data_IF_470949990152
#
_entry.id   IF_470949990152
#
_cell.length_a   1.000
_cell.length_b   1.000
_cell.length_c   1.000
_cell.angle_alpha   90.00
_cell.angle_beta   90.00
_cell.angle_gamma   90.00
#
_symmetry.space_group_name_H-M   'P 1'
#
loop_
_entity.id
_entity.type
_entity.pdbx_description
1 polymer ?
#
# COMPACT_ATOMS: atom_id res chain seq x y z
N UNK A 1 -5.94 -8.63 20.85
CA UNK A 1 -4.76 -7.74 19.11
C UNK A 1 -3.99 -6.81 19.69
N UNK A 2 -5.04 -5.81 20.68
CA UNK A 2 -4.02 -4.65 21.06
C UNK A 2 -3.02 -5.21 22.06
N UNK A 3 -3.34 -5.93 23.14
CA UNK A 3 -2.48 -6.06 24.41
C UNK A 3 -1.33 -6.68 24.04
N UNK A 4 -1.35 -7.78 22.26
CA UNK A 4 -0.20 -8.32 21.60
C UNK A 4 1.06 -7.60 21.22
N UNK A 5 -0.14 -6.08 20.50
CA UNK A 5 0.79 -5.42 20.19
C UNK A 5 1.55 -4.46 20.46
N UNK A 6 0.52 -3.99 22.22
CA UNK A 6 1.02 -3.19 23.00
C UNK A 6 2.84 -3.78 23.75
N UNK A 7 2.41 -5.04 23.86
CA UNK A 7 4.06 -5.56 24.58
C UNK A 7 4.84 -4.95 22.96
N UNK A 8 5.06 -5.24 21.84
CA UNK A 8 5.90 -4.62 20.92
C UNK A 8 6.27 -2.94 20.69
N UNK A 9 5.32 -2.63 21.36
CA UNK A 9 5.08 -1.21 20.49
C UNK A 9 6.75 0.01 20.81
N UNK A 10 7.73 0.01 22.02
CA UNK A 10 8.76 0.22 22.37
C UNK A 10 9.84 -0.20 21.05
N UNK A 11 9.69 -1.71 21.23
CA UNK A 11 10.79 -2.43 19.88
C UNK A 11 10.61 -1.96 18.40
N UNK A 12 9.21 -1.51 17.85
CA UNK A 12 8.71 -1.59 16.82
C UNK A 12 8.82 0.35 16.80
N UNK A 13 9.05 1.01 17.70
CA UNK A 13 8.36 2.53 17.10
C UNK A 13 9.00 2.84 16.60
N UNK A 14 10.80 2.93 16.91
CA UNK A 14 11.97 3.58 16.12
C UNK A 14 11.57 3.61 14.22
N UNK A 15 11.18 1.86 14.09
CA UNK A 15 11.19 1.43 13.02
C UNK A 15 10.32 2.00 12.00
N UNK A 16 9.17 2.16 12.58
CA UNK A 16 7.80 2.63 12.66
C UNK A 16 7.61 4.23 12.20
N UNK A 17 8.62 4.98 12.91
CA UNK A 17 8.60 6.37 12.55
C UNK A 17 9.51 6.66 11.71
N UNK A 18 10.91 5.83 11.72
CA UNK A 18 11.75 6.19 10.40
C UNK A 18 11.23 5.77 9.16
N UNK A 19 10.33 4.58 9.02
CA UNK A 19 9.57 4.29 8.00
C UNK A 19 8.68 5.41 7.57
N UNK A 20 7.49 5.88 8.83
CA UNK A 20 6.92 7.16 8.39
C UNK A 20 7.38 8.33 7.78
N UNK A 21 8.48 9.06 8.31
CA UNK A 21 9.12 10.10 8.31
C UNK A 21 9.46 9.63 6.53
N UNK A 22 9.97 8.29 6.11
CA UNK A 22 9.70 8.17 4.41
C UNK A 22 8.55 8.44 3.38
N UNK A 23 7.72 8.17 3.67
CA UNK A 23 6.07 8.01 3.55
C UNK A 23 5.82 9.65 3.12
N UNK A 24 5.66 10.34 4.15
CA UNK A 24 6.10 11.71 4.06
C UNK A 24 7.00 12.71 3.20
N UNK A 25 8.30 12.40 3.50
CA UNK A 25 9.01 12.70 2.80
C UNK A 25 8.61 12.43 0.88
N UNK A 26 8.54 11.34 0.81
CA UNK A 26 7.20 10.77 -0.59
C UNK A 26 6.76 11.81 -1.06
N UNK A 27 5.21 12.03 0.02
CA UNK A 27 4.36 12.76 -0.63
C UNK A 27 4.96 14.41 -0.95
N UNK A 28 5.62 14.87 0.33
CA UNK A 28 6.49 16.52 -0.03
C UNK A 28 7.74 16.72 -1.32
N UNK A 29 7.54 15.42 -1.35
CA UNK A 29 8.84 15.55 -2.77
C UNK A 29 8.45 16.31 -3.81
N UNK A 30 7.04 16.79 -4.23
CA UNK A 30 7.01 17.39 -5.38
C UNK A 30 7.37 15.89 -6.72
N UNK A 31 7.61 15.15 -6.80
CA UNK A 31 8.17 14.10 -7.71
C UNK A 31 7.05 13.46 -8.55
N UNK A 32 6.59 13.69 -9.31
CA UNK A 32 5.83 12.67 -10.02
C UNK A 32 6.25 11.56 -10.58
N UNK A 33 7.31 11.15 -11.00
CA UNK A 33 8.11 10.14 -11.36
C UNK A 33 8.54 8.92 -9.40
N UNK A 34 8.83 9.56 -8.54
CA UNK A 34 8.80 8.98 -7.54
C UNK A 34 7.23 8.48 -7.17
N UNK A 35 6.32 9.26 -7.01
CA UNK A 35 5.08 8.91 -6.41
C UNK A 35 4.80 7.86 -7.84
N UNK A 36 5.22 7.83 -9.14
CA UNK A 36 4.73 6.36 -9.94
C UNK A 36 5.43 5.59 -9.44
N UNK A 37 6.45 5.81 -9.28
CA UNK A 37 7.11 4.37 -8.39
C UNK A 37 6.45 3.63 -7.99
N UNK A 38 5.80 4.56 -6.67
CA UNK A 38 5.37 4.11 -5.56
C UNK A 38 4.05 3.65 -5.43
N UNK A 39 3.39 4.27 -6.80
CA UNK A 39 2.06 3.47 -7.68
C UNK A 39 2.36 2.14 -8.45
N UNK A 40 3.72 2.14 -8.74
CA UNK A 40 4.08 0.74 -9.51
C UNK A 40 3.97 -0.09 -8.82
N UNK A 41 5.10 0.23 -7.69
CA UNK A 41 5.26 -0.77 -6.66
C UNK A 41 4.02 -1.54 -5.56
N UNK A 42 2.92 -0.74 -5.66
CA UNK A 42 1.36 -1.11 -4.83
C UNK A 42 0.85 -1.88 -6.61
N UNK A 43 0.94 -2.02 -7.22
CA UNK A 43 0.23 -2.39 -8.83
C UNK A 43 1.04 -4.12 -8.44
N UNK A 44 2.44 -3.81 -8.38
CA UNK A 44 3.16 -5.44 -8.13
C UNK A 44 3.12 -5.90 -6.87
N UNK A 45 2.59 -5.31 -5.93
CA UNK A 45 2.37 -6.07 -4.22
C UNK A 45 1.17 -6.32 -3.94
N UNK A 46 0.37 -6.29 -5.39
CA UNK A 46 -1.21 -7.09 -5.64
C UNK A 46 -0.70 -8.58 -5.94
N UNK A 47 -0.97 -9.60 -4.55
CA UNK A 47 -0.84 -10.51 -4.54
C UNK A 47 0.66 -10.96 -5.12
N UNK A 48 2.04 -10.22 -4.16
CA UNK A 48 3.29 -10.58 -3.82
C UNK A 48 3.71 -10.03 -2.84
N UNK A 49 4.87 -10.19 -2.69
CA UNK A 49 5.74 -9.73 -1.08
C UNK A 49 6.37 -8.58 -1.19
N UNK A 50 6.21 -7.86 -0.11
CA UNK A 50 6.70 -6.50 -0.25
C UNK A 50 8.06 -6.34 -0.35
N UNK A 51 8.75 -7.31 0.02
CA UNK A 51 10.33 -7.52 -0.05
C UNK A 51 10.75 -7.90 -2.04
N UNK A 52 9.69 -8.66 -2.49
CA UNK A 52 9.59 -8.80 -3.99
C UNK A 52 10.03 -7.03 -4.87
N UNK A 53 8.80 -6.41 -4.03
CA UNK A 53 7.95 -5.13 -4.57
C UNK A 53 9.42 -4.04 -4.66
N UNK A 54 9.97 -4.21 -3.42
CA UNK A 54 11.08 -3.45 -2.87
C UNK A 54 12.20 -3.58 -3.94
N UNK A 55 12.64 -4.91 -3.90
CA UNK A 55 13.74 -5.55 -5.31
C UNK A 55 13.30 -4.95 -6.71
N UNK A 56 12.27 -5.09 -7.07
CA UNK A 56 11.53 -4.58 -8.01
C UNK A 56 11.84 -2.53 -8.06
N UNK A 57 11.42 -2.26 -7.48
CA UNK A 57 11.69 -0.97 -7.59
C UNK A 57 13.18 -0.38 -7.40
N UNK A 58 14.06 -1.11 -6.75
CA UNK A 58 15.62 -0.56 -6.58
C UNK A 58 16.11 -1.06 -8.20
N UNK A 59 15.57 -2.16 -8.83
CA UNK A 59 16.16 -2.54 -10.05
C UNK A 59 15.91 -1.59 -11.48
N UNK A 60 14.27 -1.59 -11.10
CA UNK A 60 13.80 -1.01 -12.08
C UNK A 60 13.90 0.50 -12.32
N UNK A 61 13.61 1.14 -11.12
CA UNK A 61 13.55 2.58 -10.70
C UNK A 61 13.29 3.25 -12.11
N UNK A 62 13.61 4.03 -12.83
CA UNK A 62 12.81 5.11 -13.70
C UNK A 62 12.13 4.16 -14.93
N UNK A 63 12.52 2.98 -14.85
CA UNK A 63 12.14 2.29 -16.05
C UNK A 63 10.66 1.71 -15.99
N UNK A 64 10.30 2.03 -14.78
CA UNK A 64 8.48 2.08 -14.79
C UNK A 64 8.19 2.63 -15.50
N UNK A 65 8.58 3.89 -15.73
CA UNK A 65 8.00 5.13 -16.93
C UNK A 65 9.07 5.22 -18.07
N UNK A 66 9.87 4.43 -18.32
CA UNK A 66 10.52 5.38 -19.46
C UNK A 66 10.68 3.78 -20.54
N UNK A 67 10.69 2.40 -19.66
CA UNK A 67 10.71 1.39 -20.84
C UNK A 67 10.05 1.08 -21.41
N UNK A 68 10.02 0.23 -22.72
CA UNK A 68 9.18 -0.26 -23.67
C UNK A 68 8.51 -0.80 -22.41
N UNK A 69 7.18 -1.58 -23.20
CA UNK A 69 6.26 -2.61 -22.74
C UNK A 69 6.94 -4.00 -22.72
N UNK A 70 7.44 -3.87 -23.82
CA UNK A 70 8.25 -5.40 -23.77
C UNK A 70 9.69 -5.80 -22.65
N UNK A 71 10.28 -4.47 -22.45
CA UNK A 71 11.26 -4.12 -21.67
C UNK A 71 11.17 -4.14 -20.25
N UNK A 72 10.03 -3.76 -19.80
CA UNK A 72 9.23 -3.91 -18.39
C UNK A 72 8.88 -4.95 -18.19
N UNK A 73 8.20 -6.13 -19.07
CA UNK A 73 8.04 -7.49 -18.71
C UNK A 73 9.05 -8.29 -18.45
N UNK A 74 10.17 -7.96 -19.61
CA UNK A 74 11.26 -8.52 -19.18
C UNK A 74 12.02 -7.98 -18.10
N UNK A 75 12.48 -7.02 -17.44
CA UNK A 75 12.69 -6.28 -16.45
C UNK A 75 12.06 -7.24 -15.29
N UNK A 76 10.54 -6.95 -15.36
CA UNK A 76 9.98 -7.76 -13.76
C UNK A 76 10.09 -9.13 -13.56
N UNK A 77 10.25 -10.24 -15.32
CA UNK A 77 10.16 -11.57 -14.94
C UNK A 77 12.06 -11.45 -14.53
N UNK A 78 12.72 -10.72 -14.49
CA UNK A 78 14.33 -11.27 -14.03
C UNK A 78 13.97 -10.62 -12.58
N UNK A 79 13.45 -10.02 -11.61
CA UNK A 79 13.12 -9.27 -10.37
C UNK A 79 12.39 -10.23 -9.97
N UNK A 80 11.77 -11.58 -10.70
CA UNK A 80 10.78 -12.41 -10.06
C UNK A 80 9.64 -12.32 -10.05
N UNK A 81 8.97 -11.41 -10.66
CA UNK A 81 7.68 -11.37 -10.69
C UNK A 81 6.80 -12.57 -11.18
N UNK A 82 6.02 -13.25 -10.83
CA UNK A 82 5.10 -14.33 -10.83
C UNK A 82 3.96 -13.78 -12.15
N UNK A 83 3.56 -12.83 -12.51
CA UNK A 83 2.86 -11.90 -13.57
C UNK A 83 3.56 -11.12 -14.29
N UNK A 84 4.75 -11.01 -14.96
CA UNK A 84 5.41 -10.08 -15.54
C UNK A 84 4.44 -9.55 -16.58
N UNK A 85 4.31 -10.00 -17.12
CA UNK A 85 3.02 -9.31 -18.75
C UNK A 85 2.22 -8.80 -18.60
N UNK A 86 1.43 -8.92 -17.32
CA UNK A 86 -0.15 -8.51 -16.59
C UNK A 86 0.10 -7.17 -15.95
N UNK A 87 1.60 -6.97 -14.91
CA UNK A 87 1.72 -5.94 -14.51
C UNK A 87 2.52 -4.80 -15.33
N UNK A 88 3.32 -5.73 -16.36
CA UNK A 88 4.23 -4.40 -17.08
C UNK A 88 2.86 -3.92 -18.27
N UNK A 89 1.90 -4.54 -18.50
CA UNK A 89 1.02 -3.62 -19.13
C UNK A 89 -0.27 -2.50 -18.49
N UNK A 90 -0.61 -3.22 -16.91
CA UNK A 90 -0.77 -1.94 -16.27
C UNK A 90 0.06 -0.93 -15.84
N UNK A 91 1.31 -1.32 -15.73
CA UNK A 91 2.24 -0.10 -15.48
C UNK A 91 2.28 0.95 -16.44
N UNK A 92 2.66 0.00 -17.61
CA UNK A 92 3.01 0.94 -18.79
C UNK A 92 1.50 1.69 -19.24
N UNK A 93 0.46 1.20 -18.94
CA UNK A 93 -0.68 1.86 -19.55
C UNK A 93 -0.97 2.98 -18.23
N UNK A 94 -0.50 2.88 -17.48
CA UNK A 94 -0.63 4.13 -16.15
C UNK A 94 -0.27 4.90 -16.29
N UNK A 95 0.91 5.29 -17.29
CA UNK A 95 1.75 6.61 -17.11
C UNK A 95 1.09 7.25 -17.54
N UNK A 96 -0.27 7.64 -18.42
CA UNK A 96 -1.15 8.70 -18.37
C UNK A 96 -1.25 9.79 -16.93
N UNK A 97 -0.94 9.27 -16.20
CA UNK A 97 -1.27 9.99 -14.56
C UNK A 97 0.07 10.54 -14.07
N UNK A 98 1.09 10.61 -14.58
CA UNK A 98 2.21 10.98 -14.42
C UNK A 98 1.85 12.44 -14.88
N UNK A 99 2.58 13.66 -14.08
CA UNK A 99 2.01 14.79 -14.65
C UNK A 99 0.47 15.21 -13.65
N UNK A 100 -0.29 14.38 -13.06
CA UNK A 100 -0.85 14.58 -12.63
C UNK A 100 -1.36 14.48 -10.85
N UNK A 101 -0.56 13.31 -10.72
CA UNK A 101 -0.64 12.67 -9.43
C UNK A 101 -0.27 14.34 -8.18
N UNK A 102 0.55 14.88 -8.48
CA UNK A 102 0.33 16.28 -7.16
C UNK A 102 -0.60 16.96 -6.99
N UNK A 103 -1.18 17.22 -8.64
CA UNK A 103 -2.65 17.47 -8.75
C UNK A 103 -3.96 16.97 -8.07
N UNK A 104 -3.97 15.56 -7.79
CA UNK A 104 -5.02 14.89 -7.74
C UNK A 104 -4.67 14.64 -6.21
N UNK A 105 -3.43 14.55 -5.28
CA UNK A 105 -3.22 14.44 -4.21
C UNK A 105 -3.58 15.77 -3.32
N UNK A 106 -3.32 17.07 -4.06
CA UNK A 106 -3.31 17.80 -3.16
C UNK A 106 -4.78 18.63 -3.24
N UNK A 107 -5.51 18.17 -4.80
CA UNK A 107 -6.87 18.65 -4.97
C UNK A 107 -8.16 17.61 -4.29
N UNK A 108 -7.95 16.45 -3.81
CA UNK A 108 -9.32 15.47 -3.41
C UNK A 108 -8.58 15.28 -1.75
N UNK A 109 -9.87 14.75 -1.21
CA UNK A 109 -9.69 14.09 0.56
C UNK A 109 -8.96 12.69 -0.07
N UNK A 110 -8.24 12.37 0.87
CA UNK A 110 -7.88 11.19 0.95
C UNK A 110 -8.71 10.06 0.77
N UNK A 111 -10.55 9.99 0.70
CA UNK A 111 -11.31 9.09 0.62
C UNK A 111 -11.73 9.25 -0.87
N UNK A 112 -11.60 10.33 -1.28
CA UNK A 112 -11.95 10.56 -3.13
C UNK A 112 -11.15 10.61 -3.52
N UNK A 113 -9.82 10.61 -3.25
CA UNK A 113 -8.92 10.48 -4.02
C UNK A 113 -8.60 8.71 -4.24
N UNK A 114 -8.85 8.01 -3.13
CA UNK A 114 -8.67 6.36 -3.36
C UNK A 114 -9.86 6.03 -3.97
N UNK A 115 -10.90 6.25 -3.91
CA UNK A 115 -12.20 6.15 -5.42
C UNK A 115 -11.95 6.33 -6.68
N UNK A 116 -10.99 7.80 -6.70
CA UNK A 116 -10.34 8.00 -7.88
C UNK A 116 -9.48 6.84 -8.37
N UNK A 117 -8.43 6.59 -7.91
CA UNK A 117 -7.29 5.39 -8.00
C UNK A 117 -7.90 4.25 -8.29
N UNK A 118 -8.69 3.47 -7.00
CA UNK A 118 -9.71 2.54 -7.77
C UNK A 118 -10.57 2.32 -9.36
N UNK A 119 -10.86 3.79 -9.58
CA UNK A 119 -11.66 3.48 -10.69
C UNK A 119 -11.13 3.44 -12.08
N UNK A 120 -9.91 4.44 -11.57
CA UNK A 120 -9.13 4.88 -13.11
C UNK A 120 -7.70 3.98 -13.31
N UNK A 121 -7.17 3.54 -12.89
CA UNK A 121 -5.89 2.96 -12.06
C UNK A 121 -5.62 1.43 -12.26
N UNK A 122 -5.11 0.68 -13.57
CA UNK A 122 -5.52 -0.49 -13.28
C UNK A 122 -4.22 -1.31 -12.71
N UNK A 123 -4.88 -2.02 -12.60
CA UNK A 123 -4.15 -2.96 -11.18
C UNK A 123 -4.23 -2.79 -9.91
N UNK A 124 -5.03 -1.71 -9.88
CA UNK A 124 -5.01 -1.00 -7.86
C UNK A 124 -6.76 -1.20 -8.12
N UNK A 125 -7.18 -2.16 -6.52
CA UNK A 125 -8.53 -2.10 -5.99
C UNK A 125 -8.46 -1.21 -4.52
N UNK A 126 -9.41 -1.77 -4.21
CA UNK A 126 -8.87 -0.86 -2.36
C UNK A 126 -8.40 -0.80 -1.86
N UNK A 127 -7.51 -2.07 -1.50
CA UNK A 127 -6.58 -2.43 -0.94
C UNK A 127 -5.34 -1.72 -1.35
N UNK A 128 -5.06 -2.00 -2.92
CA UNK A 128 -3.85 -1.30 -3.30
C UNK A 128 -4.02 0.30 -3.45
N UNK A 129 -5.16 1.13 -3.60
CA UNK A 129 -5.49 2.02 -3.74
C UNK A 129 -4.97 2.62 -2.22
N UNK A 130 -5.32 1.76 -0.52
CA UNK A 130 -5.16 2.62 0.52
C UNK A 130 -3.77 1.94 0.53
N UNK A 131 -3.29 1.08 -0.09
CA UNK A 131 -1.82 0.85 0.52
C UNK A 131 -0.58 2.46 -0.09
N UNK A 132 -0.97 2.60 -1.78
CA UNK A 132 -0.27 3.66 -2.33
C UNK A 132 -0.73 5.27 -1.19
N UNK A 133 -1.76 5.56 -0.68
CA UNK A 133 -1.84 6.39 -0.30
C UNK A 133 -0.93 6.51 0.96
N UNK A 134 -1.16 5.31 1.64
CA UNK A 134 -0.40 5.02 3.14
C UNK A 134 1.03 5.43 2.69
N UNK A 135 1.57 5.11 1.53
CA UNK A 135 2.69 4.74 1.45
C UNK A 135 3.41 6.51 0.65
N UNK A 136 2.37 7.17 0.56
CA UNK A 136 2.56 8.76 0.22
C UNK A 136 2.05 9.63 1.87
N UNK A 137 2.28 9.28 2.83
CA UNK A 137 1.57 9.35 3.85
C UNK A 137 0.51 10.50 4.47
N UNK A 138 -0.46 9.45 3.86
CA UNK A 138 -1.74 9.27 4.29
C UNK A 138 -1.96 8.21 5.16
N UNK A 139 -2.86 8.68 6.95
CA UNK A 139 -2.85 8.30 7.61
C UNK A 139 -4.26 7.71 8.05
N UNK A 140 -4.98 7.99 7.26
CA UNK A 140 -6.53 7.76 7.84
C UNK A 140 -7.06 6.37 6.77
N UNK A 141 -6.39 6.01 6.29
CA UNK A 141 -6.56 4.80 5.38
C UNK A 141 -5.85 3.65 6.20
N UNK A 142 -6.91 2.50 5.89
CA UNK A 142 -6.83 1.00 5.92
C UNK A 142 -5.80 -0.14 4.95
N UNK A 143 -5.12 -1.05 5.04
CA UNK A 143 -4.43 -1.86 4.50
C UNK A 143 -5.61 -3.01 4.29
N UNK A 144 -6.40 -3.79 4.03
CA UNK A 144 -6.83 -4.42 4.56
C UNK A 144 -6.38 -5.58 3.45
N UNK A 145 -5.31 -6.39 3.90
CA UNK A 145 -4.60 -7.57 3.48
C UNK A 145 -5.36 -8.63 3.91
N UNK A 146 -4.91 -9.75 3.49
CA UNK A 146 -5.27 -11.27 4.15
C UNK A 146 -4.63 -11.56 4.82
N UNK A 147 -3.43 -10.54 5.62
CA UNK A 147 -3.21 -10.59 6.93
C UNK A 147 -3.48 -10.24 7.99
N UNK A 148 -4.00 -8.88 7.52
CA UNK A 148 -4.62 -8.15 8.58
C UNK A 148 -6.16 -8.98 8.54
N UNK A 149 -6.77 -9.84 7.92
CA UNK A 149 -8.30 -10.20 7.86
C UNK A 149 -8.11 -11.29 8.81
N UNK A 150 -6.85 -11.94 8.35
CA UNK A 150 -6.86 -12.63 9.10
C UNK A 150 -6.70 -13.03 11.00
N UNK A 151 -6.12 -11.98 11.18
CA UNK A 151 -5.47 -10.87 12.66
C UNK A 151 -6.88 -10.63 13.20
N UNK A 152 -7.80 -9.95 12.21
CA UNK A 152 -9.24 -9.58 12.51
C UNK A 152 -10.14 -10.83 13.15
N UNK A 153 -9.94 -11.91 12.08
CA UNK A 153 -11.22 -12.76 12.45
C UNK A 153 -10.27 -13.72 13.39
N UNK A 154 -9.03 -13.60 13.41
CA UNK A 154 -8.05 -14.40 14.80
C UNK A 154 -8.90 -13.98 16.47
N UNK A 155 -9.05 -12.61 16.08
CA UNK A 155 -9.45 -11.90 17.52
C UNK A 155 -10.75 -11.81 17.57
N UNK A 156 -11.77 -12.50 16.61
CA UNK A 156 -13.36 -12.23 17.16
C UNK A 156 -13.51 -10.71 16.37
N UNK A 157 -12.68 -9.94 16.06
CA UNK A 157 -13.19 -8.92 15.25
C UNK A 157 -14.53 -8.52 14.09
N UNK A 158 -13.98 -9.68 13.24
CA UNK A 158 -14.71 -10.27 12.05
C UNK A 158 -15.19 -11.74 12.53
N UNK A 159 -16.38 -11.77 11.80
CA UNK A 159 -16.90 -13.44 11.85
C UNK A 159 -16.67 -14.24 10.86
N UNK A 160 -16.23 -13.50 9.38
CA UNK A 160 -15.93 -14.18 8.27
C UNK A 160 -14.84 -13.33 7.35
N UNK A 161 -13.76 -14.16 6.87
CA UNK A 161 -12.87 -13.38 5.86
C UNK A 161 -13.63 -13.29 4.61
N UNK A 162 -13.42 -12.10 4.47
CA UNK A 162 -14.12 -11.97 2.81
C UNK A 162 -13.65 -12.73 1.89
N UNK A 163 -14.21 -12.80 0.85
CA UNK A 163 -13.82 -14.27 -0.31
C UNK A 163 -13.73 -12.83 -1.04
N UNK A 164 -14.11 -11.35 -1.45
CA UNK A 164 -14.11 -10.25 -2.37
C UNK A 164 -14.45 -9.64 -1.75
N UNK A 165 -14.17 -8.38 -2.38
CA UNK A 165 -14.26 -6.72 -1.70
C UNK A 165 -15.19 -6.12 -2.78
N UNK A 166 -16.20 -5.72 -2.34
CA UNK A 166 -17.10 -4.36 -2.71
C UNK A 166 -16.69 -3.30 -1.56
N UNK A 167 -16.93 -1.63 -2.50
CA UNK A 167 -16.88 -0.71 -1.52
C UNK A 167 -17.32 -0.64 -0.26
N UNK A 168 -18.75 -1.02 0.05
CA UNK A 168 -19.49 -1.14 1.29
C UNK A 168 -18.57 -2.55 1.76
N UNK A 169 -18.08 -3.08 1.30
CA UNK A 169 -17.27 -4.65 2.67
C UNK A 169 -16.77 -3.61 3.12
N UNK A 170 -15.32 -3.12 2.15
CA UNK A 170 -14.28 -2.57 2.26
C UNK A 170 -14.26 -1.78 3.79
N UNK A 171 -15.13 -0.98 3.39
CA UNK A 171 -15.31 0.36 4.30
C UNK A 171 -16.09 -0.03 5.71
N UNK A 172 -16.89 -0.98 5.76
CA UNK A 172 -17.15 -2.01 7.10
C UNK A 172 -16.12 -2.11 7.78
N UNK A 173 -15.31 -3.16 7.11
CA UNK A 173 -14.17 -3.43 7.86
C UNK A 173 -13.20 -2.87 8.52
N UNK A 174 -12.73 -1.51 7.48
CA UNK A 174 -11.81 -0.39 7.53
C UNK A 174 -12.23 0.02 8.53
N UNK A 175 -13.80 0.79 8.84
CA UNK A 175 -14.14 1.43 10.59
C UNK A 175 -13.87 0.07 11.88
N UNK A 176 -13.85 -0.88 11.56
CA UNK A 176 -13.42 -1.58 12.63
C UNK A 176 -12.25 -1.65 12.91
N UNK A 177 -11.37 -1.44 11.91
CA UNK A 177 -9.61 -1.42 12.10
C UNK A 177 -9.26 -0.29 12.68
N UNK A 178 -10.04 0.53 12.12
CA UNK A 178 -10.07 2.48 12.82
C UNK A 178 -9.99 2.56 13.94
N UNK A 179 -11.19 2.08 14.68
CA UNK A 179 -11.74 1.77 16.20
C UNK A 179 -10.91 1.01 16.44
N UNK A 180 -9.77 -0.12 16.19
CA UNK A 180 -8.78 -0.81 16.76
C UNK A 180 -7.46 -0.08 17.04
N UNK A 181 -7.31 1.08 15.29
CA UNK A 181 -6.30 1.65 15.89
C UNK A 181 -6.10 3.09 16.64
N UNK A 182 -7.64 4.15 17.05
CA UNK A 182 -7.95 4.57 17.91
C UNK A 182 -7.27 4.25 19.19
N UNK A 183 -7.95 3.30 19.61
CA UNK A 183 -8.14 2.49 21.07
C UNK A 183 -6.26 2.50 21.02
N UNK A 184 -5.26 2.16 20.19
CA UNK A 184 -3.93 1.99 20.41
C UNK A 184 -3.06 3.37 20.20
N UNK A 185 -3.78 4.23 19.93
CA UNK A 185 -3.21 5.59 19.67
C UNK A 185 -2.65 6.15 18.55
N UNK A 186 -2.30 5.21 17.48
CA UNK A 186 -1.85 5.65 16.31
C UNK A 186 -3.04 5.73 15.56
N UNK A 187 -2.46 6.30 14.22
CA UNK A 187 -3.76 6.74 13.64
C UNK A 187 -3.55 5.27 12.61
N UNK A 188 -4.56 4.71 11.41
CA UNK A 188 -4.67 3.53 10.59
C UNK A 188 -3.50 3.35 10.19
N UNK A 189 -2.84 4.17 9.33
CA UNK A 189 -1.74 4.10 8.26
C UNK A 189 -0.87 3.34 8.60
N UNK A 190 -0.56 4.56 10.44
CA UNK A 190 1.04 3.94 11.13
C UNK A 190 0.32 2.39 12.30
N UNK A 191 -0.51 2.41 12.39
CA UNK A 191 -1.39 1.49 13.11
C UNK A 191 -0.89 -0.14 12.13
N UNK A 192 -0.83 0.02 11.08
CA UNK A 192 -0.82 -1.22 9.51
C UNK A 192 0.74 -1.62 9.83
N UNK A 193 1.77 -0.35 10.40
CA UNK A 193 3.11 -1.15 10.52
C UNK A 193 3.30 -1.66 11.68
N UNK A 194 2.76 -1.38 13.10
CA UNK A 194 2.77 -1.85 14.05
C UNK A 194 2.19 -3.91 13.73
N UNK A 195 1.16 -3.89 13.21
CA UNK A 195 0.59 -5.12 13.14
C UNK A 195 1.56 -5.56 12.30
N UNK A 196 2.38 -5.49 10.81
CA UNK A 196 3.39 -5.85 10.67
C UNK A 196 4.40 -6.69 10.99
N UNK A 197 4.79 -5.38 12.38
CA UNK A 197 5.96 -6.02 12.95
C UNK A 197 5.29 -6.60 13.47
N UNK A 198 4.29 -6.97 14.65
CA UNK A 198 4.25 -8.04 15.26
C UNK A 198 4.23 -9.63 14.00
N UNK A 199 3.54 -9.72 13.49
CA UNK A 199 3.38 -10.75 12.41
C UNK A 199 4.96 -11.32 11.52
N UNK A 200 5.79 -10.31 11.62
CA UNK A 200 7.09 -10.59 11.07
C UNK A 200 8.17 -10.38 11.60
N UNK A 201 8.15 -9.30 12.73
CA UNK A 201 9.54 -8.61 13.44
C UNK A 201 10.09 -7.60 12.28
N UNK A 202 9.32 -7.49 11.32
CA UNK A 202 9.86 -6.06 10.74
C UNK A 202 9.06 -5.19 10.15
N UNK A 203 9.28 -4.24 9.94
CA UNK A 203 8.54 -2.89 9.25
C UNK A 203 9.05 -2.73 7.69
N UNK A 204 8.44 -3.53 6.54
CA UNK A 204 8.32 -3.21 5.56
C UNK A 204 7.69 -2.06 5.22
N UNK A 205 6.98 -2.03 3.68
CA UNK A 205 6.10 -0.82 3.37
C UNK A 205 4.91 -0.94 2.31
#
# INVERSE_FOLDING_TARGET
>A
MIEEIKKIYFDAKELVENRWNEFLKLKNSNDELLLFSELSFCVLTANWSASGGIKAQKEIGEGFYTLSLSDLEIALKKVGHRFPKARAKYIYENRWIVGKLIDLINSYDVYTLREYLVKNIKGIGWKEASHFLRNIGFCEVSILDKHILRMLYKYNYIDEIPKSWSKKRYLQIEKIFNEISNEFGECPGKFDLYVWYYIKGKVEK
#
